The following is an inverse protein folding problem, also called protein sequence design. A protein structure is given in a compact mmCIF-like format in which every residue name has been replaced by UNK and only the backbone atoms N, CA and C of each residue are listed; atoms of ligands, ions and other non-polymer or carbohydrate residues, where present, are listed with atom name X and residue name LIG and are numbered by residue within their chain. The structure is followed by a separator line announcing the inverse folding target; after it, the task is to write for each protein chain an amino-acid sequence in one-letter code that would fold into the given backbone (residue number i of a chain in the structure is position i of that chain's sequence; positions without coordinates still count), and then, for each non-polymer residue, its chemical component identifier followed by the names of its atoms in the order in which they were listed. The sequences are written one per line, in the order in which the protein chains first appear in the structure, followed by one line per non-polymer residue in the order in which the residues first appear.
data_IF_359803048380
#
_entry.id   IF_359803048380
#
_cell.length_a   1.000
_cell.length_b   1.000
_cell.length_c   1.000
_cell.angle_alpha   90.00
_cell.angle_beta   90.00
_cell.angle_gamma   90.00
#
_symmetry.space_group_name_H-M   'P 1'
#
loop_
_entity.id
_entity.type
_entity.pdbx_description
1 polymer ?
#
# COMPACT_ATOMS: atom_id res chain seq x y z
N UNK A 1 6.88 -78.95 9.23
CA UNK A 1 6.57 -77.82 9.59
C UNK A 1 6.16 -76.83 8.24
N UNK A 2 5.59 -77.25 7.65
CA UNK A 2 5.66 -76.22 6.09
C UNK A 2 5.31 -74.44 6.55
N UNK A 3 6.54 -73.53 6.23
CA UNK A 3 6.06 -72.24 6.66
C UNK A 3 5.46 -71.39 5.24
N UNK A 4 4.32 -71.70 5.38
CA UNK A 4 3.38 -70.44 4.57
C UNK A 4 4.00 -69.88 3.48
N UNK A 5 3.42 -68.98 2.30
CA UNK A 5 3.73 -68.74 1.79
C UNK A 5 2.93 -66.67 1.67
N UNK A 6 3.16 -66.97 2.50
CA UNK A 6 2.06 -65.48 2.87
C UNK A 6 2.77 -63.93 2.42
N UNK A 7 3.78 -64.00 2.17
CA UNK A 7 4.76 -62.61 2.42
C UNK A 7 4.47 -61.82 1.00
N UNK A 8 4.20 -62.23 -0.42
CA UNK A 8 4.22 -62.10 -1.52
C UNK A 8 3.19 -60.69 -1.69
N UNK A 9 1.78 -61.23 -1.37
CA UNK A 9 0.80 -60.27 -1.12
C UNK A 9 0.74 -58.62 -0.07
N UNK A 10 2.08 -58.86 0.65
CA UNK A 10 1.63 -57.59 1.62
C UNK A 10 2.69 -56.45 0.77
N UNK A 11 3.69 -56.93 0.36
CA UNK A 11 4.19 -56.00 -0.45
C UNK A 11 3.40 -55.20 -2.02
N UNK A 12 2.15 -56.11 -2.54
CA UNK A 12 1.67 -55.39 -3.08
C UNK A 12 0.53 -54.42 -2.74
N UNK A 13 0.41 -54.67 -0.97
CA UNK A 13 -0.70 -53.89 -0.65
C UNK A 13 -0.08 -52.67 0.04
N UNK A 14 0.99 -52.25 0.46
CA UNK A 14 1.37 -51.10 0.68
C UNK A 14 1.73 -50.25 -0.48
N UNK A 15 2.24 -51.24 -1.72
CA UNK A 15 2.92 -50.16 -3.07
C UNK A 15 1.00 -49.30 -3.18
N UNK A 16 0.17 -50.19 -3.30
CA UNK A 16 -1.15 -50.13 -3.55
C UNK A 16 -1.76 -48.57 -2.51
N UNK A 17 -0.99 -48.65 -1.69
CA UNK A 17 -1.72 -48.06 -0.21
C UNK A 17 -1.25 -46.26 -0.40
N UNK A 18 0.33 -46.83 -0.90
CA UNK A 18 1.32 -45.48 -0.52
C UNK A 18 0.74 -44.81 -1.78
N UNK A 19 0.63 -45.33 -3.28
CA UNK A 19 0.16 -44.81 -4.45
C UNK A 19 -1.39 -44.24 -4.29
N UNK A 20 -2.18 -44.80 -2.97
CA UNK A 20 -3.14 -44.52 -3.33
C UNK A 20 -3.34 -42.83 -2.39
N UNK A 21 -2.90 -42.73 -1.11
CA UNK A 21 -2.54 -41.98 -0.31
C UNK A 21 -1.95 -40.56 -0.83
N UNK A 22 -0.50 -41.26 -2.10
CA UNK A 22 -0.09 -40.21 -3.00
C UNK A 22 -0.98 -39.15 -3.68
N UNK A 23 -1.95 -39.98 -4.48
CA UNK A 23 -2.96 -39.91 -5.21
C UNK A 23 -4.21 -38.70 -4.94
N UNK A 24 -4.64 -38.98 -3.58
CA UNK A 24 -5.24 -38.22 -3.26
C UNK A 24 -4.81 -37.03 -2.08
N UNK A 25 -3.93 -37.06 -1.18
CA UNK A 25 -3.06 -35.98 -1.40
C UNK A 25 -2.91 -34.80 -2.66
N UNK A 26 -2.13 -35.33 -3.49
CA UNK A 26 -2.09 -34.53 -4.69
C UNK A 26 -3.20 -34.01 -5.35
N UNK A 27 -4.56 -34.97 -5.41
CA UNK A 27 -5.49 -34.65 -6.19
C UNK A 27 -6.07 -33.33 -5.28
N UNK A 28 -6.29 -33.24 -3.55
CA UNK A 28 -6.44 -32.49 -2.68
C UNK A 28 -5.94 -31.23 -3.22
N UNK A 29 -4.56 -31.25 -3.58
CA UNK A 29 -3.64 -30.30 -3.70
C UNK A 29 -3.97 -29.21 -4.64
N UNK A 30 -4.30 -30.11 -6.01
CA UNK A 30 -4.13 -29.50 -7.32
C UNK A 30 -5.86 -28.48 -7.68
N UNK A 31 -6.89 -29.28 -6.65
CA UNK A 31 -8.08 -28.76 -6.52
C UNK A 31 -8.10 -27.63 -5.32
N UNK A 32 -7.62 -27.69 -4.34
CA UNK A 32 -7.54 -26.25 -4.07
C UNK A 32 -6.59 -25.19 -4.53
N UNK A 33 -5.67 -25.49 -5.29
CA UNK A 33 -4.99 -24.59 -5.87
C UNK A 33 -4.57 -24.84 -7.23
N UNK A 34 -6.03 -25.14 -8.30
CA UNK A 34 -5.92 -24.79 -9.73
C UNK A 34 -5.27 -23.92 -10.36
N UNK A 35 -5.93 -22.43 -9.40
CA UNK A 35 -5.43 -21.12 -10.46
C UNK A 35 -4.21 -20.52 -9.69
N UNK A 36 -3.18 -21.59 -9.21
CA UNK A 36 -1.79 -20.87 -9.22
C UNK A 36 -0.65 -21.80 -9.57
N UNK A 37 -0.50 -21.83 -11.06
CA UNK A 37 0.64 -22.10 -11.84
C UNK A 37 1.95 -22.07 -11.25
N UNK A 38 2.34 -20.66 -10.45
CA UNK A 38 3.17 -20.46 -9.89
C UNK A 38 3.89 -21.08 -8.64
N UNK A 39 2.68 -22.33 -8.13
CA UNK A 39 2.87 -22.90 -6.75
C UNK A 39 2.97 -24.46 -6.82
N UNK A 40 2.09 -24.64 -7.77
CA UNK A 40 1.68 -26.08 -8.68
C UNK A 40 2.67 -26.89 -8.85
N UNK A 41 3.48 -26.13 -9.88
CA UNK A 41 4.88 -26.90 -10.29
C UNK A 41 5.87 -27.30 -9.30
N UNK A 42 6.64 -26.49 -8.56
CA UNK A 42 7.27 -27.19 -7.77
C UNK A 42 6.95 -27.55 -6.26
N UNK A 43 5.79 -27.69 -6.02
CA UNK A 43 5.03 -28.72 -5.22
C UNK A 43 4.93 -30.09 -6.23
N UNK A 44 4.73 -30.41 -7.11
CA UNK A 44 4.86 -31.71 -7.71
C UNK A 44 5.76 -32.02 -7.84
N UNK A 45 6.95 -31.19 -8.40
CA UNK A 45 8.34 -31.94 -8.49
C UNK A 45 9.11 -32.13 -7.07
N UNK A 46 8.17 -31.37 -5.81
CA UNK A 46 8.90 -32.19 -4.68
C UNK A 46 8.26 -33.39 -3.98
N UNK A 47 6.95 -33.21 -4.27
CA UNK A 47 6.07 -35.01 -4.18
C UNK A 47 6.82 -35.88 -4.97
N UNK A 48 6.90 -35.61 -6.16
CA UNK A 48 7.72 -36.38 -6.98
C UNK A 48 8.73 -36.70 -6.29
N UNK A 49 9.73 -36.23 -6.12
CA UNK A 49 11.39 -36.18 -5.44
C UNK A 49 10.97 -37.01 -3.75
N UNK A 50 10.22 -36.47 -3.53
CA UNK A 50 9.62 -37.28 -2.01
C UNK A 50 9.41 -38.68 -2.35
N UNK A 51 8.15 -39.06 -2.85
CA UNK A 51 7.95 -40.05 -3.32
C UNK A 51 9.01 -41.11 -4.00
N UNK A 52 9.77 -40.85 -4.76
CA UNK A 52 10.87 -41.58 -5.27
C UNK A 52 11.89 -41.76 -4.49
N UNK A 53 12.17 -40.50 -3.43
CA UNK A 53 13.28 -41.15 -2.35
C UNK A 53 13.00 -42.13 -1.08
N UNK A 54 11.70 -42.05 -1.22
CA UNK A 54 11.13 -43.00 -0.13
C UNK A 54 10.95 -44.56 -0.83
N UNK A 55 10.41 -44.70 -1.97
CA UNK A 55 10.54 -45.42 -3.09
C UNK A 55 12.18 -46.72 -2.52
N UNK A 56 12.82 -45.88 -3.00
CA UNK A 56 14.43 -45.88 -3.16
C UNK A 56 15.07 -46.34 -2.02
N UNK A 57 14.50 -46.03 -0.65
CA UNK A 57 14.93 -46.84 0.55
C UNK A 57 14.25 -47.60 1.20
N UNK A 58 12.57 -47.98 0.90
CA UNK A 58 11.77 -48.84 0.81
C UNK A 58 12.71 -50.26 0.45
N UNK A 59 12.78 -49.95 -0.88
CA UNK A 59 13.68 -50.83 -1.60
C UNK A 59 14.66 -51.52 -1.36
N UNK A 60 15.65 -50.64 -0.98
CA UNK A 60 16.82 -51.00 -0.73
C UNK A 60 17.11 -50.97 0.91
N UNK A 61 16.92 -50.99 1.50
CA UNK A 61 17.18 -50.37 3.23
C UNK A 61 16.31 -51.71 4.06
N UNK A 62 15.08 -51.30 3.73
CA UNK A 62 14.24 -51.96 4.56
C UNK A 62 13.59 -53.58 4.39
N UNK A 63 14.16 -54.26 3.45
CA UNK A 63 14.10 -55.90 2.85
C UNK A 63 14.73 -56.25 3.87
N UNK A 64 15.72 -55.91 4.79
CA UNK A 64 16.49 -56.74 5.40
C UNK A 64 15.81 -56.53 7.47
N UNK A 65 14.78 -55.93 6.95
CA UNK A 65 14.28 -55.11 8.83
C UNK A 65 12.78 -56.38 8.80
N UNK A 66 12.58 -56.64 10.05
CA UNK A 66 11.46 -56.62 10.48
C UNK A 66 10.29 -56.01 10.07
N UNK A 67 9.06 -56.23 9.90
CA UNK A 67 8.02 -56.06 9.55
C UNK A 67 7.40 -54.81 9.88
N UNK A 68 7.64 -55.14 11.67
CA UNK A 68 7.46 -53.94 12.67
C UNK A 68 8.06 -52.49 12.42
N UNK A 69 9.26 -52.64 11.87
CA UNK A 69 10.41 -51.45 11.48
C UNK A 69 9.68 -50.72 10.57
N UNK A 70 9.50 -51.54 9.21
CA UNK A 70 8.93 -51.01 8.25
C UNK A 70 7.99 -50.10 8.54
N UNK A 71 6.97 -50.66 8.89
CA UNK A 71 5.55 -50.02 9.66
C UNK A 71 5.74 -48.42 10.33
N UNK A 72 6.79 -49.09 10.97
CA UNK A 72 7.09 -47.25 12.00
C UNK A 72 8.09 -46.44 11.25
N UNK A 73 8.86 -46.91 10.18
CA UNK A 73 9.38 -45.77 9.26
C UNK A 73 8.12 -45.73 8.52
N UNK A 74 7.55 -46.35 7.78
CA UNK A 74 6.46 -45.65 6.82
C UNK A 74 5.32 -44.76 7.82
N UNK A 75 4.81 -44.87 8.72
CA UNK A 75 3.99 -44.27 9.57
C UNK A 75 4.70 -42.87 10.16
N UNK A 76 5.60 -42.86 10.53
CA UNK A 76 6.61 -41.72 10.68
C UNK A 76 6.78 -41.02 9.65
N UNK A 77 7.51 -41.58 8.46
CA UNK A 77 7.33 -40.89 6.99
C UNK A 77 6.33 -40.12 6.45
N UNK A 78 4.78 -40.94 6.93
CA UNK A 78 3.62 -40.03 6.52
C UNK A 78 3.04 -38.93 7.18
N UNK A 79 3.49 -39.20 8.59
CA UNK A 79 3.17 -38.15 9.57
C UNK A 79 3.93 -36.71 8.77
N UNK A 80 5.38 -37.27 8.76
CA UNK A 80 6.13 -35.99 7.98
C UNK A 80 5.64 -35.21 7.16
N UNK A 81 5.38 -35.90 5.92
CA UNK A 81 4.50 -35.54 5.04
C UNK A 81 3.20 -34.42 5.10
N UNK A 82 2.74 -35.11 5.86
CA UNK A 82 1.67 -34.86 6.68
C UNK A 82 1.55 -33.40 7.39
N UNK A 83 2.38 -33.35 7.89
CA UNK A 83 2.76 -32.26 8.71
C UNK A 83 3.57 -31.03 7.81
N UNK A 84 4.57 -32.02 6.61
CA UNK A 84 4.86 -30.74 5.65
C UNK A 84 3.64 -30.01 4.78
N UNK A 85 2.73 -30.87 4.64
CA UNK A 85 1.63 -30.46 4.14
C UNK A 85 0.39 -29.70 4.66
N UNK A 86 0.43 -29.69 6.34
CA UNK A 86 0.20 -28.65 7.08
C UNK A 86 0.83 -27.50 7.37
N UNK A 87 2.34 -27.76 7.25
CA UNK A 87 3.41 -26.24 7.59
C UNK A 87 3.42 -25.71 6.68
N UNK A 88 3.10 -25.88 5.22
CA UNK A 88 2.84 -25.61 3.83
C UNK A 88 1.41 -25.34 3.62
N UNK A 89 0.53 -25.42 4.75
CA UNK A 89 -0.78 -24.73 4.62
C UNK A 89 -1.01 -23.27 5.47
N UNK A 90 0.10 -22.61 3.56
CA UNK A 90 0.56 -21.32 3.61
C UNK A 90 -0.79 -20.62 4.10
N UNK A 91 0.00 -19.64 4.99
CA UNK A 91 -1.10 -18.32 5.20
C UNK A 91 -1.48 -17.51 3.90
N UNK A 92 -3.00 -18.05 3.35
CA UNK A 92 -3.30 -17.09 2.11
C UNK A 92 -3.85 -16.05 1.89
N UNK A 93 -3.61 -15.66 3.13
CA UNK A 93 -4.12 -13.92 3.12
C UNK A 93 -2.67 -12.92 3.35
N UNK A 94 -2.02 -13.41 3.12
CA UNK A 94 -0.42 -12.63 3.20
C UNK A 94 0.39 -12.46 2.25
N UNK A 95 -0.03 -13.34 1.13
CA UNK A 95 0.96 -13.33 -0.41
C UNK A 95 0.95 -12.14 -1.07
N UNK A 96 2.35 -11.45 -1.26
CA UNK A 96 2.33 -10.49 -2.43
C UNK A 96 1.92 -11.08 -3.59
N UNK A 97 1.02 -10.71 -3.97
CA UNK A 97 -0.04 -10.96 -5.29
C UNK A 97 1.04 -10.55 -6.53
N UNK A 98 1.49 -11.30 -7.69
CA UNK A 98 1.42 -11.31 -9.23
C UNK A 98 0.31 -10.04 -9.36
N UNK A 99 0.65 -9.26 -10.16
CA UNK A 99 -0.80 -8.79 -10.68
C UNK A 99 -1.40 -9.05 -12.17
N UNK A 100 -1.87 -8.95 -12.74
CA UNK A 100 -2.29 -8.45 -14.54
C UNK A 100 -1.88 -7.29 -14.91
N UNK A 101 -1.30 -6.60 -16.11
CA UNK A 101 -0.55 -5.80 -16.36
C UNK A 101 -0.66 -4.54 -15.55
N UNK A 102 0.20 -4.15 -14.76
CA UNK A 102 0.04 -2.70 -13.84
C UNK A 102 -0.68 -1.80 -14.23
N UNK A 103 -1.77 -1.50 -13.34
CA UNK A 103 -2.63 -0.57 -13.73
C UNK A 103 -2.08 0.97 -13.04
N UNK A 104 -2.33 2.01 -13.57
CA UNK A 104 -2.18 3.25 -13.00
C UNK A 104 -3.21 3.76 -11.92
N UNK A 105 -3.33 4.62 -11.07
CA UNK A 105 -4.36 4.88 -10.56
C UNK A 105 -5.33 6.11 -11.49
N UNK A 106 -6.21 6.45 -11.36
CA UNK A 106 -7.09 7.88 -11.85
C UNK A 106 -6.53 8.87 -11.29
N UNK A 107 -6.16 10.14 -12.78
CA UNK A 107 -5.60 11.02 -12.43
C UNK A 107 -7.11 12.00 -12.56
N UNK A 108 -6.94 12.31 -11.37
CA UNK A 108 -8.63 13.06 -11.07
C UNK A 108 -8.47 15.10 -11.13
N UNK A 109 -6.72 15.46 -10.84
CA UNK A 109 -6.67 16.89 -10.90
C UNK A 109 -6.49 17.59 -12.18
N UNK A 110 -6.32 18.55 -12.26
CA UNK A 110 -5.53 18.88 -13.69
C UNK A 110 -4.00 18.67 -13.56
N UNK A 111 -4.09 18.17 -15.42
CA UNK A 111 -2.52 17.94 -15.88
C UNK A 111 -1.51 18.73 -15.38
N UNK A 112 -1.11 19.47 -15.73
CA UNK A 112 -0.15 20.37 -15.89
C UNK A 112 0.55 20.64 -13.93
N UNK A 113 -0.68 20.72 -13.61
CA UNK A 113 -0.15 20.54 -11.37
C UNK A 113 0.53 18.87 -11.53
N UNK A 114 -0.55 18.08 -12.00
CA UNK A 114 0.22 16.96 -11.90
C UNK A 114 1.40 16.11 -12.37
N UNK A 115 1.39 16.68 -13.41
CA UNK A 115 2.79 16.55 -14.13
C UNK A 115 3.69 17.31 -13.62
N UNK A 116 3.74 18.92 -13.39
CA UNK A 116 4.66 18.74 -12.33
C UNK A 116 4.71 18.20 -11.10
N UNK A 117 3.88 18.16 -10.34
CA UNK A 117 4.58 17.49 -9.31
C UNK A 117 4.95 16.22 -9.33
N UNK A 118 4.88 15.61 -10.34
CA UNK A 118 5.59 14.37 -10.81
C UNK A 118 7.33 14.37 -11.27
N UNK A 119 7.33 16.14 -12.20
CA UNK A 119 8.68 15.97 -12.40
C UNK A 119 9.80 16.48 -11.44
N UNK A 120 9.15 16.75 -10.13
CA UNK A 120 9.72 16.84 -9.26
C UNK A 120 11.33 16.12 -8.58
N UNK A 121 12.38 16.31 -8.51
CA UNK A 121 13.36 15.27 -8.41
C UNK A 121 13.48 15.70 -6.78
N UNK A 122 13.78 14.54 -5.97
CA UNK A 122 13.99 14.84 -4.84
C UNK A 122 15.18 14.43 -4.65
N UNK A 123 15.82 14.84 -2.75
CA UNK A 123 17.74 14.88 -2.94
C UNK A 123 17.38 12.83 -2.68
N UNK A 124 16.53 12.51 -1.75
CA UNK A 124 15.92 11.19 -1.51
C UNK A 124 14.90 10.73 -2.26
N UNK A 125 15.00 9.82 -3.36
CA UNK A 125 14.00 8.91 -3.80
C UNK A 125 13.96 7.88 -3.52
N UNK A 126 12.49 7.70 -3.44
CA UNK A 126 12.31 5.71 -3.15
C UNK A 126 13.25 5.14 -3.72
N UNK A 127 13.74 4.14 -3.14
CA UNK A 127 14.78 2.97 -3.65
C UNK A 127 13.69 2.07 -4.14
N UNK A 128 13.81 1.26 -5.11
CA UNK A 128 13.31 0.26 -5.55
C UNK A 128 14.29 -0.93 -4.55
N UNK A 129 13.77 -1.39 -3.33
CA UNK A 129 14.39 -1.84 -2.57
C UNK A 129 13.88 -4.03 -3.29
N UNK A 130 14.69 -4.61 -2.91
CA UNK A 130 14.56 -6.00 -3.91
C UNK A 130 13.94 -6.28 -2.11
N UNK A 131 13.12 -5.98 -1.14
CA UNK A 131 12.28 -6.53 -0.30
C UNK A 131 11.87 -7.72 -0.41
N UNK A 132 11.06 -7.55 -1.63
CA UNK A 132 10.59 -8.93 -2.36
C UNK A 132 11.69 -10.50 -2.18
N UNK A 133 11.57 -10.69 -1.04
CA UNK A 133 12.11 -12.31 -0.99
C UNK A 133 11.35 -13.12 -1.66
N UNK A 134 11.40 -13.95 -2.51
CA UNK A 134 11.13 -15.02 -2.83
C UNK A 134 11.37 -16.32 -2.04
N UNK A 135 10.75 -16.61 -1.21
CA UNK A 135 10.73 -17.88 -0.24
C UNK A 135 11.60 -18.79 -1.02
N UNK A 136 12.76 -20.06 -0.34
CA UNK A 136 13.18 -20.85 -0.65
C UNK A 136 12.19 -21.80 -1.81
N UNK A 137 12.17 -22.11 -2.83
CA UNK A 137 11.32 -22.59 -3.79
C UNK A 137 10.43 -21.68 -4.14
N UNK A 138 10.20 -20.64 -3.67
CA UNK A 138 8.84 -19.75 -3.49
C UNK A 138 7.77 -20.43 -2.58
N UNK A 139 7.85 -21.46 -1.70
CA UNK A 139 7.37 -22.04 -1.07
C UNK A 139 7.24 -21.66 0.45
N UNK A 140 8.23 -21.29 1.00
CA UNK A 140 8.90 -20.83 2.10
C UNK A 140 9.36 -19.28 2.91
N UNK A 141 8.98 -18.58 3.00
CA UNK A 141 9.33 -17.51 3.57
C UNK A 141 8.89 -16.13 2.47
N UNK A 142 7.75 -15.81 1.63
CA UNK A 142 7.48 -14.94 0.69
C UNK A 142 7.16 -13.68 1.76
N UNK A 143 7.52 -12.73 1.80
CA UNK A 143 7.22 -11.17 2.40
C UNK A 143 6.02 -11.25 2.10
N UNK A 144 5.32 -10.81 3.25
CA UNK A 144 3.92 -10.04 3.21
C UNK A 144 3.52 -9.05 3.51
N UNK A 145 2.28 -8.52 2.60
CA UNK A 145 1.64 -7.14 1.99
C UNK A 145 2.35 -6.39 3.69
N UNK A 146 1.87 -7.16 4.71
CA UNK A 146 1.96 -6.25 6.34
C UNK A 146 3.55 -6.14 6.64
N UNK A 147 4.35 -6.66 6.28
CA UNK A 147 5.70 -7.25 6.70
C UNK A 147 6.41 -6.08 5.53
N UNK A 148 6.07 -6.24 4.28
CA UNK A 148 6.47 -5.19 3.32
C UNK A 148 5.95 -3.97 3.91
N UNK A 149 4.69 -3.78 4.10
CA UNK A 149 4.41 -2.20 4.57
C UNK A 149 5.20 -1.45 5.83
N UNK A 150 5.31 -2.70 6.78
CA UNK A 150 6.42 -2.14 8.21
C UNK A 150 7.72 -1.89 7.72
N UNK A 151 8.62 -2.48 6.29
CA UNK A 151 9.93 -2.14 6.55
C UNK A 151 9.65 -0.62 5.31
N UNK A 152 8.48 -0.52 4.60
CA UNK A 152 8.13 0.99 4.13
C UNK A 152 8.35 1.93 5.11
N UNK A 153 7.76 1.80 5.83
CA UNK A 153 7.18 2.41 6.97
C UNK A 153 8.62 2.77 7.78
N UNK A 154 9.34 1.81 8.23
CA UNK A 154 10.45 2.05 9.00
C UNK A 154 11.95 2.87 7.99
N UNK A 155 12.25 2.58 6.68
CA UNK A 155 13.20 2.88 5.85
C UNK A 155 12.62 4.02 5.22
N UNK A 156 11.50 4.51 4.75
CA UNK A 156 11.33 5.42 4.02
C UNK A 156 10.10 6.53 4.49
N UNK A 157 9.37 5.99 5.23
CA UNK A 157 8.45 6.94 5.59
C UNK A 157 8.93 7.94 6.69
N UNK A 158 8.72 9.31 6.46
CA UNK A 158 9.44 10.14 7.43
C UNK A 158 9.08 11.55 6.74
N UNK A 159 9.96 12.31 7.39
CA UNK A 159 9.69 14.26 7.27
C UNK A 159 11.20 14.47 7.05
N UNK A 160 11.35 14.78 5.91
CA UNK A 160 12.65 15.09 5.77
C UNK A 160 12.81 16.57 5.22
N UNK A 161 13.02 17.35 5.94
CA UNK A 161 12.92 19.11 6.26
C UNK A 161 14.83 19.13 6.04
N UNK A 162 14.82 19.85 4.78
CA UNK A 162 16.07 20.09 4.04
C UNK A 162 16.32 22.02 4.78
N UNK A 163 15.35 22.59 5.19
CA UNK A 163 15.39 24.19 4.90
C UNK A 163 14.17 24.54 5.50
N UNK A 164 14.23 25.71 6.42
CA UNK A 164 13.36 26.02 7.37
C UNK A 164 13.01 27.62 6.68
N UNK A 165 12.01 28.26 6.04
CA UNK A 165 11.82 29.59 6.05
C UNK A 165 10.74 30.09 6.64
N UNK A 166 11.95 31.36 7.47
CA UNK A 166 10.64 32.59 8.49
C UNK A 166 10.17 33.34 7.86
N UNK A 167 9.49 33.94 8.39
CA UNK A 167 8.34 35.01 8.24
C UNK A 167 7.49 34.84 7.08
N UNK A 168 6.74 33.66 6.50
CA UNK A 168 6.07 33.32 5.51
C UNK A 168 5.17 34.46 5.97
N UNK A 169 4.32 35.02 4.52
CA UNK A 169 3.11 35.98 4.93
C UNK A 169 2.23 34.82 4.23
N UNK A 170 2.14 33.87 3.11
CA UNK A 170 1.85 33.35 2.78
C UNK A 170 1.89 32.11 1.35
N UNK A 171 1.00 31.51 1.27
CA UNK A 171 1.15 30.22 0.75
C UNK A 171 0.54 29.65 -0.64
N UNK A 172 1.44 28.92 -1.18
CA UNK A 172 0.41 28.62 -2.60
C UNK A 172 0.09 26.82 -2.50
N UNK A 173 -0.80 26.35 -2.46
CA UNK A 173 -1.56 24.81 -2.86
C UNK A 173 -1.44 24.82 -3.99
N UNK A 174 -0.49 24.12 -4.97
CA UNK A 174 -0.31 24.27 -6.18
C UNK A 174 -1.07 23.21 -6.50
N UNK A 175 -1.34 21.80 -5.46
CA UNK A 175 -2.40 20.62 -6.05
C UNK A 175 -3.66 20.86 -5.17
N UNK A 176 -4.75 21.25 -4.90
CA UNK A 176 -5.71 20.89 -4.34
C UNK A 176 -6.38 19.70 -4.17
N UNK A 177 -6.60 18.96 -3.39
CA UNK A 177 -7.23 17.29 -3.24
C UNK A 177 -8.71 17.45 -3.60
N UNK A 178 -9.16 16.64 -4.37
CA UNK A 178 -10.46 16.70 -4.52
C UNK A 178 -11.28 15.64 -3.47
N UNK A 179 -12.53 16.22 -3.53
CA UNK A 179 -13.39 15.64 -2.15
C UNK A 179 -13.96 13.95 -3.08
N UNK A 180 -13.52 12.95 -1.94
CA UNK A 180 -13.48 11.48 -2.52
C UNK A 180 -14.91 10.99 -1.83
N UNK A 181 -15.48 10.21 -2.67
CA UNK A 181 -16.78 9.02 -2.13
C UNK A 181 -16.31 7.74 -1.44
N UNK A 182 -17.32 7.23 -1.04
CA UNK A 182 -17.04 5.79 -0.17
C UNK A 182 -16.37 5.12 -1.45
N UNK A 183 -17.39 4.88 -2.41
CA UNK A 183 -17.16 4.18 -3.85
C UNK A 183 -15.59 4.15 -3.83
N UNK A 184 -15.20 5.78 -3.98
CA UNK A 184 -13.47 5.88 -3.93
C UNK A 184 -12.77 5.25 -3.54
N UNK A 185 -13.07 5.39 -2.31
CA UNK A 185 -12.36 5.06 -0.83
C UNK A 185 -12.44 3.46 -1.06
N UNK A 186 -13.00 2.94 -1.63
CA UNK A 186 -12.96 0.92 -1.91
C UNK A 186 -12.25 0.74 -2.83
N UNK A 187 -11.61 1.61 -4.29
CA UNK A 187 -10.88 1.36 -5.44
C UNK A 187 -10.05 1.50 -5.30
N UNK A 188 -9.15 0.10 -5.14
CA UNK A 188 -8.05 0.41 -5.30
C UNK A 188 -7.20 1.24 -6.03
N UNK A 189 -7.43 2.15 -7.69
CA UNK A 189 -7.03 2.62 -8.04
C UNK A 189 -7.24 4.28 -8.23
N UNK A 190 -8.49 4.17 -7.75
CA UNK A 190 -9.11 6.00 -7.67
C UNK A 190 -8.41 6.87 -7.08
N UNK A 191 -7.68 6.79 -6.06
CA UNK A 191 -7.28 7.60 -5.38
C UNK A 191 -5.83 7.63 -5.52
N UNK A 192 -4.64 8.69 -5.26
CA UNK A 192 -3.19 8.59 -6.17
C UNK A 192 -2.36 8.41 -4.83
N UNK A 193 -2.96 9.12 -4.10
CA UNK A 193 -2.75 9.61 -2.68
C UNK A 193 -3.71 9.70 -1.36
N UNK A 194 -3.81 8.01 -0.94
CA UNK A 194 -5.11 7.66 -0.12
C UNK A 194 -3.91 8.22 1.62
N UNK A 195 -2.90 8.13 1.95
CA UNK A 195 -2.70 8.32 3.19
C UNK A 195 -2.17 9.56 3.74
N UNK A 196 -2.28 10.62 2.61
CA UNK A 196 -2.62 12.26 2.59
C UNK A 196 -3.64 13.01 2.98
N UNK A 197 -4.84 11.97 2.50
CA UNK A 197 -6.11 12.49 2.19
C UNK A 197 -6.46 13.01 3.50
N UNK A 198 -7.08 14.26 3.59
CA UNK A 198 -8.47 14.15 4.86
C UNK A 198 -9.39 15.25 4.17
N UNK A 199 -10.52 15.11 4.66
CA UNK A 199 -11.85 15.99 4.34
C UNK A 199 -11.72 17.39 4.85
N UNK A 200 -11.20 17.45 5.71
CA UNK A 200 -10.77 18.97 5.92
C UNK A 200 -9.80 19.80 4.41
N UNK A 201 -8.91 18.59 4.67
CA UNK A 201 -7.76 19.58 3.54
C UNK A 201 -8.70 19.83 2.00
N UNK A 202 -9.72 18.35 1.54
CA UNK A 202 -10.21 18.63 0.54
C UNK A 202 -11.26 19.29 0.27
N UNK A 203 -12.21 19.93 0.82
CA UNK A 203 -13.14 20.62 1.20
C UNK A 203 -13.15 22.24 1.30
N UNK A 204 -12.05 22.52 2.03
CA UNK A 204 -11.81 23.61 3.04
C UNK A 204 -9.89 23.72 3.32
N UNK A 205 -9.23 23.82 2.06
CA UNK A 205 -7.85 23.87 2.41
C UNK A 205 -7.42 25.23 3.34
N UNK A 206 -8.15 26.45 2.93
CA UNK A 206 -7.96 27.33 3.25
C UNK A 206 -8.23 27.72 5.02
N UNK A 207 -8.89 27.12 5.45
CA UNK A 207 -9.69 26.85 6.77
C UNK A 207 -8.56 26.23 7.93
N UNK A 208 -8.10 25.38 7.35
CA UNK A 208 -7.39 24.72 7.68
C UNK A 208 -5.71 25.62 8.32
N UNK A 209 -4.93 26.18 7.30
CA UNK A 209 -4.47 27.09 7.42
C UNK A 209 -4.52 28.72 8.02
N UNK A 210 -5.91 29.13 7.72
CA UNK A 210 -6.09 30.66 8.48
C UNK A 210 -6.10 30.13 10.02
N UNK A 211 -6.48 29.27 10.56
CA UNK A 211 -6.57 28.48 11.47
C UNK A 211 -5.38 29.25 12.64
N UNK A 212 -6.17 30.62 13.62
CA UNK A 212 -5.43 31.07 15.02
C UNK A 212 -4.29 31.35 15.09
N UNK A 213 -3.99 32.67 13.81
CA UNK A 213 -2.54 33.29 13.01
C UNK A 213 -1.76 32.67 12.45
N UNK A 214 -2.11 31.80 11.96
CA UNK A 214 -1.65 31.28 10.66
C UNK A 214 -0.79 31.83 9.61
N UNK A 215 -0.67 31.79 8.51
CA UNK A 215 -0.68 32.48 7.11
C UNK A 215 -1.69 33.96 6.96
N UNK A 216 -1.34 34.78 6.70
CA UNK A 216 -2.08 36.67 6.32
C UNK A 216 -2.97 36.05 5.13
N UNK A 217 -2.46 35.33 4.07
CA UNK A 217 -3.43 34.69 2.91
C UNK A 217 -2.74 32.72 2.57
N UNK A 218 -3.74 32.40 1.59
CA UNK A 218 -3.40 31.22 1.05
C UNK A 218 -3.71 31.36 -0.32
N UNK A 219 -3.38 30.96 -1.51
CA UNK A 219 -3.42 30.85 -2.92
C UNK A 219 -3.70 29.61 -3.18
N UNK A 220 -4.41 29.08 -4.48
CA UNK A 220 -4.74 28.41 -5.01
C UNK A 220 -5.27 28.11 -6.07
N UNK A 221 -4.92 27.31 -6.90
CA UNK A 221 -5.84 27.07 -8.51
C UNK A 221 -6.94 26.75 -8.44
N UNK A 222 -7.61 25.96 -7.23
CA UNK A 222 -9.34 26.02 -6.83
C UNK A 222 -9.83 26.99 -5.92
N UNK A 223 -11.43 27.71 -7.67
CA UNK A 223 -11.80 28.65 -6.51
C UNK A 223 -12.98 28.26 -5.25
N UNK A 224 -13.90 29.23 -4.53
CA UNK A 224 -14.36 28.27 -3.45
C UNK A 224 -15.47 27.76 -3.91
N UNK A 225 -16.00 26.83 -3.35
CA UNK A 225 -16.78 25.66 -3.26
C UNK A 225 -18.21 26.20 -3.21
N UNK A 226 -19.01 27.44 -3.24
CA UNK A 226 -19.50 28.34 -2.81
C UNK A 226 -21.36 27.53 -3.29
N UNK A 227 -21.16 26.39 -4.38
CA UNK A 227 -22.82 25.87 -4.86
C UNK A 227 -22.57 24.48 -4.41
N UNK A 228 -21.50 23.95 -3.73
CA UNK A 228 -21.36 22.41 -3.45
C UNK A 228 -22.18 21.38 -2.48
N UNK A 229 -22.72 22.30 -2.08
CA UNK A 229 -23.72 22.06 -0.93
C UNK A 229 -25.40 22.71 -0.88
N UNK A 230 -25.74 22.58 -1.55
CA UNK A 230 -27.66 22.72 -1.29
C UNK A 230 -28.02 20.99 -2.04
N UNK A 231 -28.22 20.32 -1.12
CA UNK A 231 -29.01 19.26 -0.69
C UNK A 231 -29.11 17.90 -1.53
N UNK A 232 -27.87 17.62 -1.24
CA UNK A 232 -27.62 15.74 -1.48
C UNK A 232 -27.64 15.35 -3.20
N UNK A 233 -27.53 16.37 -3.81
CA UNK A 233 -26.92 16.31 -4.97
C UNK A 233 -25.90 16.73 -5.67
N UNK A 234 -25.10 16.33 -6.15
CA UNK A 234 -23.16 17.24 -6.41
C UNK A 234 -23.95 17.34 -8.25
N UNK A 235 -24.47 18.56 -8.26
CA UNK A 235 -24.18 19.55 -9.57
C UNK A 235 -22.64 20.11 -9.51
N UNK A 236 -22.09 19.56 -10.42
CA UNK A 236 -21.12 20.30 -10.58
C UNK A 236 -21.37 21.70 -11.62
N UNK A 237 -21.26 22.35 -10.54
CA UNK A 237 -21.49 23.98 -11.00
C UNK A 237 -20.79 24.05 -11.98
N UNK A 238 -20.83 24.55 -13.35
CA UNK A 238 -19.68 25.32 -14.05
C UNK A 238 -18.70 25.97 -13.66
N UNK A 239 -17.32 25.61 -13.73
CA UNK A 239 -16.42 26.66 -13.03
C UNK A 239 -16.92 28.25 -13.13
N UNK A 240 -16.71 29.13 -11.83
CA UNK A 240 -16.92 30.78 -12.43
C UNK A 240 -15.92 30.89 -13.95
N UNK A 241 -16.75 31.36 -14.97
CA UNK A 241 -16.14 31.70 -16.31
C UNK A 241 -14.79 32.34 -16.08
N UNK A 242 -13.62 31.29 -16.48
CA UNK A 242 -12.04 31.91 -16.33
C UNK A 242 -11.58 33.11 -17.10
N UNK A 243 -11.53 34.22 -16.76
CA UNK A 243 -11.87 35.89 -17.11
C UNK A 243 -10.29 35.63 -16.90
N UNK A 244 -9.42 34.76 -17.46
CA UNK A 244 -8.03 35.04 -17.44
C UNK A 244 -7.76 35.23 -16.01
N UNK A 245 -8.33 34.59 -15.16
CA UNK A 245 -7.77 34.59 -13.72
C UNK A 245 -7.08 32.82 -13.24
N UNK A 246 -6.04 33.14 -13.21
CA UNK A 246 -5.32 31.74 -12.99
C UNK A 246 -5.51 31.17 -11.36
N UNK A 247 -5.64 31.96 -10.28
CA UNK A 247 -5.36 31.81 -9.21
C UNK A 247 -6.46 32.41 -8.22
N UNK A 248 -6.82 31.58 -7.11
CA UNK A 248 -7.59 32.30 -5.86
C UNK A 248 -6.75 32.30 -4.49
N UNK A 249 -7.04 33.80 -3.62
CA UNK A 249 -6.30 33.96 -2.80
C UNK A 249 -7.75 34.11 -2.11
N UNK A 250 -7.18 33.73 -0.66
CA UNK A 250 -7.77 33.11 0.54
C UNK A 250 -7.29 33.96 1.47
N UNK A 251 -8.28 34.99 1.74
CA UNK A 251 -7.72 36.06 3.09
C UNK A 251 -8.68 35.61 4.32
N UNK A 252 -8.14 35.17 5.81
CA UNK A 252 -8.27 35.01 7.14
C UNK A 252 -10.01 36.49 7.52
N UNK A 253 -10.79 36.16 7.57
CA UNK A 253 -11.53 37.40 8.04
C UNK A 253 -11.28 37.40 10.20
N UNK A 254 -11.89 38.14 10.33
CA UNK A 254 -11.88 38.36 12.08
C UNK A 254 -12.67 36.89 12.82
N UNK A 255 -13.91 36.28 11.53
CA UNK A 255 -14.86 35.45 11.96
C UNK A 255 -13.82 34.37 12.03
N UNK A 256 -13.75 33.19 12.71
CA UNK A 256 -13.08 32.22 13.20
C UNK A 256 -13.17 30.97 12.00
N UNK A 257 -14.45 30.71 11.14
CA UNK A 257 -14.26 30.15 10.16
C UNK A 257 -14.98 30.62 8.55
N UNK A 258 -14.43 32.26 8.29
CA UNK A 258 -14.62 33.03 7.49
C UNK A 258 -13.34 33.34 6.67
N UNK A 259 -13.09 33.25 5.30
CA UNK A 259 -12.35 33.50 4.65
C UNK A 259 -12.94 34.91 3.38
N UNK A 260 -12.46 35.77 3.20
CA UNK A 260 -12.76 36.82 1.95
C UNK A 260 -11.82 35.71 0.61
N UNK A 261 -12.51 35.51 -0.37
CA UNK A 261 -11.44 35.01 -1.49
C UNK A 261 -11.80 35.91 -2.57
N UNK A 262 -11.05 36.06 -3.16
CA UNK A 262 -10.62 37.32 -4.31
C UNK A 262 -9.98 36.45 -5.82
N UNK A 263 -10.01 36.87 -6.65
CA UNK A 263 -9.70 36.13 -7.67
C UNK A 263 -8.22 37.05 -8.37
N UNK A 264 -6.94 36.41 -8.45
CA UNK A 264 -5.87 37.47 -9.03
C UNK A 264 -5.11 36.14 -9.62
N UNK A 265 -4.29 37.56 -10.71
CA UNK A 265 -3.60 37.06 -12.04
C UNK A 265 -2.25 36.59 -11.71
N UNK A 266 -1.17 36.60 -10.52
CA UNK A 266 -0.45 36.20 -10.05
C UNK A 266 -0.54 36.28 -8.89
N UNK A 267 0.23 34.96 -8.56
CA UNK A 267 0.61 34.41 -6.66
C UNK A 267 1.20 35.96 -6.50
N UNK A 268 1.18 36.30 -5.21
CA UNK A 268 2.13 36.76 -4.24
C UNK A 268 2.59 35.92 -3.08
N UNK A 269 2.35 34.48 -3.04
CA UNK A 269 3.18 33.96 -2.40
C UNK A 269 4.83 33.53 -2.98
N UNK A 270 5.64 33.42 -2.17
CA UNK A 270 6.99 33.33 -2.80
C UNK A 270 7.54 31.20 -2.56
N UNK A 271 6.74 30.99 -1.66
CA UNK A 271 6.49 29.16 -1.37
C UNK A 271 5.18 28.56 -1.66
N UNK A 272 5.19 27.75 -1.68
CA UNK A 272 3.74 26.50 -1.96
C UNK A 272 4.14 25.67 -1.46
N UNK A 273 3.31 24.77 -1.45
CA UNK A 273 3.57 23.22 -1.58
C UNK A 273 2.44 22.18 -3.02
N UNK A 274 2.90 21.02 -3.02
CA UNK A 274 2.62 20.47 -3.85
C UNK A 274 2.02 18.73 -3.28
N UNK A 275 1.26 18.05 -3.66
CA UNK A 275 1.72 16.64 -3.40
C UNK A 275 1.31 15.20 -4.65
N UNK A 276 1.84 14.18 -4.45
CA UNK A 276 2.09 13.28 -5.49
C UNK A 276 1.95 11.70 -4.92
N UNK A 277 1.24 11.16 -5.10
CA UNK A 277 1.25 9.37 -5.29
C UNK A 277 2.48 8.94 -5.79
N UNK A 278 3.45 8.19 -4.40
CA UNK A 278 4.64 7.28 -4.97
C UNK A 278 3.59 6.04 -5.91
N UNK A 279 4.73 5.69 -7.53
CA UNK A 279 4.20 4.41 -7.86
C UNK A 279 5.53 3.49 -7.76
N UNK A 280 4.79 2.53 -6.92
CA UNK A 280 5.74 1.26 -7.37
C UNK A 280 5.20 0.03 -8.23
N UNK A 281 5.70 -0.62 -8.66
CA UNK A 281 5.11 -2.32 -8.77
C UNK A 281 4.66 -2.33 -7.57
N UNK A 282 3.35 -3.30 -7.88
CA UNK A 282 2.94 -4.34 -7.01
C UNK A 282 2.47 -3.77 -5.46
N UNK A 283 2.49 -2.24 -5.20
CA UNK A 283 2.26 -1.84 -4.01
C UNK A 283 0.30 -1.85 -3.68
N UNK A 284 -0.13 -1.50 -4.51
CA UNK A 284 -1.86 -1.28 -5.33
C UNK A 284 -2.06 -3.03 -5.07
N UNK A 285 -1.57 -3.66 -5.52
CA UNK A 285 -2.52 -5.54 -5.43
C UNK A 285 -1.89 -5.95 -4.04
N UNK A 286 -1.08 -5.11 -3.50
CA UNK A 286 -1.18 -5.88 -2.11
C UNK A 286 -1.76 -4.99 -1.24
N UNK A 287 -2.87 -3.90 -1.86
CA UNK A 287 -3.46 -3.01 -0.43
C UNK A 287 -2.89 -1.92 -0.12
N UNK A 288 -1.28 -1.48 -0.25
CA UNK A 288 -0.34 -0.49 -0.17
C UNK A 288 -0.70 0.63 -1.18
N UNK A 289 -0.50 1.87 -0.87
CA UNK A 289 -0.05 2.90 -1.36
C UNK A 289 0.63 4.01 -0.43
N UNK A 290 1.60 4.92 -1.52
CA UNK A 290 2.39 5.85 -0.68
C UNK A 290 1.97 7.29 -1.62
N UNK A 291 2.56 8.02 -0.59
CA UNK A 291 2.40 9.56 -0.86
C UNK A 291 3.28 10.36 -0.33
N UNK A 292 3.81 11.63 -1.30
CA UNK A 292 4.53 12.63 -1.03
C UNK A 292 4.05 14.13 -0.92
N UNK A 293 4.07 14.67 0.26
CA UNK A 293 3.67 15.89 0.35
C UNK A 293 5.57 16.98 0.39
N UNK A 294 5.26 17.78 -0.79
CA UNK A 294 6.50 18.42 -1.12
C UNK A 294 6.26 19.57 -0.63
N UNK A 295 7.20 20.35 -0.28
CA UNK A 295 7.24 21.98 0.38
C UNK A 295 8.38 23.16 -0.31
N UNK A 296 7.82 23.60 -1.50
CA UNK A 296 9.20 24.25 -2.65
C UNK A 296 9.06 25.99 -2.37
N UNK A 297 10.51 26.13 -2.96
CA UNK A 297 10.55 27.61 -2.94
C UNK A 297 10.55 27.90 -4.32
N UNK A 298 9.55 28.70 -4.43
CA UNK A 298 8.60 28.75 -6.13
C UNK A 298 8.96 29.97 -7.19
N UNK A 299 10.59 30.18 -6.45
CA UNK A 299 11.25 31.25 -7.51
C UNK A 299 12.30 30.76 -7.88
N UNK A 300 12.81 29.86 -7.35
CA UNK A 300 13.69 28.90 -7.46
C UNK A 300 13.78 26.99 -7.66
N UNK A 301 12.44 26.98 -7.42
CA UNK A 301 11.96 25.47 -7.47
C UNK A 301 13.00 24.50 -6.33
N UNK A 302 13.28 25.10 -5.51
CA UNK A 302 14.47 24.52 -4.33
C UNK A 302 13.20 23.51 -3.86
N UNK A 303 13.68 22.56 -3.04
CA UNK A 303 13.15 21.63 -2.47
C UNK A 303 13.23 21.78 -0.77
N UNK A 304 12.03 22.17 -0.12
CA UNK A 304 12.62 22.84 0.85
C UNK A 304 12.14 21.57 2.03
N UNK A 305 11.23 20.58 1.79
CA UNK A 305 11.04 19.42 2.66
C UNK A 305 10.03 18.66 1.61
N UNK A 306 10.41 17.02 2.36
CA UNK A 306 8.94 16.40 2.10
C UNK A 306 8.76 15.56 3.30
N UNK A 307 7.37 14.84 3.07
CA UNK A 307 6.84 14.23 4.14
C UNK A 307 6.32 12.71 3.45
N UNK A 308 6.85 11.94 3.47
CA UNK A 308 6.46 10.67 3.08
C UNK A 308 6.02 9.57 3.52
N UNK A 309 4.64 9.48 3.20
CA UNK A 309 3.55 8.56 3.95
C UNK A 309 3.07 7.56 3.28
N UNK A 310 2.74 6.25 3.74
CA UNK A 310 2.35 4.99 3.58
C UNK A 310 1.14 4.69 3.77
N UNK A 311 -0.21 4.07 3.25
CA UNK A 311 -1.51 3.39 3.83
C UNK A 311 -1.28 2.24 3.32
N UNK A 312 -1.90 1.17 4.26
CA UNK A 312 -1.86 -0.23 3.79
C UNK A 312 -3.40 -0.51 4.55
N UNK A 313 -4.55 -0.95 3.41
CA UNK A 313 -5.71 -1.65 3.78
C UNK A 313 -5.72 -2.82 4.29
N UNK A 314 -6.88 -3.16 4.97
CA UNK A 314 -7.26 -4.53 5.47
C UNK A 314 -6.79 -6.02 4.22
N UNK A 315 -7.45 -7.12 4.24
CA UNK A 315 -7.06 -8.36 3.41
C UNK A 315 -7.96 -7.68 2.11
N UNK A 316 -6.85 -7.67 1.06
CA UNK A 316 -7.27 -7.69 -0.04
C UNK A 316 -7.34 -8.88 -0.23
N UNK A 317 -8.57 -9.36 -1.24
CA UNK A 317 -9.22 -10.43 -1.81
C UNK A 317 -9.06 -10.70 -3.18
N UNK A 318 -9.12 -11.69 -4.08
CA UNK A 318 -8.33 -12.15 -5.70
C UNK A 318 -9.21 -10.92 -6.26
N UNK A 319 -10.86 -10.64 -5.79
CA UNK A 319 -11.81 -10.47 -6.52
C UNK A 319 -11.86 -8.64 -6.62
N UNK A 320 -10.45 -8.14 -6.66
CA UNK A 320 -10.76 -6.43 -5.79
C UNK A 320 -11.45 -5.93 -4.86
N UNK A 321 -12.08 -6.85 -3.90
CA UNK A 321 -12.66 -6.33 -2.65
C UNK A 321 -11.81 -6.43 -1.60
N UNK A 322 -11.88 -5.97 -0.28
CA UNK A 322 -11.71 -5.59 0.77
C UNK A 322 -10.72 -4.44 0.77
N UNK A 323 -10.43 -3.83 -0.14
CA UNK A 323 -10.07 -2.16 -0.39
C UNK A 323 -11.20 -1.08 0.31
N UNK A 324 -10.12 -0.66 1.29
CA UNK A 324 -10.94 0.86 1.90
C UNK A 324 -9.83 1.55 2.84
N UNK A 325 -9.35 2.56 1.96
CA UNK A 325 -8.28 3.36 2.52
C UNK A 325 -9.01 4.30 3.07
N UNK A 326 -10.18 4.68 3.70
CA UNK A 326 -11.08 5.32 4.96
C UNK A 326 -9.81 4.94 6.03
N UNK A 327 -10.22 3.58 6.12
CA UNK A 327 -9.90 2.64 7.52
C UNK A 327 -8.30 1.90 7.33
N UNK A 328 -7.75 2.83 6.17
CA UNK A 328 -6.45 2.09 6.28
C UNK A 328 -5.30 2.45 7.37
N UNK A 329 -4.45 1.19 7.51
CA UNK A 329 -3.23 1.75 8.27
C UNK A 329 -2.59 2.68 7.52
N UNK A 330 -2.11 3.91 8.55
CA UNK A 330 -0.84 4.56 8.14
C UNK A 330 -0.12 5.07 8.62
N UNK A 331 1.14 5.18 7.77
CA UNK A 331 2.90 5.34 8.74
C UNK A 331 2.98 6.51 8.07
N UNK A 332 4.17 6.95 9.12
CA UNK A 332 4.83 6.91 10.14
C UNK A 332 3.84 7.17 11.32
N UNK A 333 3.73 5.60 12.00
CA UNK A 333 2.78 6.15 12.95
C UNK A 333 2.99 5.98 14.40
N UNK A 334 3.36 7.61 15.13
CA UNK A 334 3.72 7.85 16.03
C UNK A 334 2.92 7.12 16.67
N UNK A 335 3.84 7.15 18.38
CA UNK A 335 3.04 6.45 19.77
C UNK A 335 2.54 7.55 20.57
N UNK A 336 2.49 8.90 20.28
CA UNK A 336 2.11 9.53 21.37
C UNK A 336 1.74 11.32 20.49
N UNK A 337 0.73 11.52 19.37
CA UNK A 337 -0.15 12.25 19.24
C UNK A 337 -1.07 11.57 18.12
N UNK A 338 -2.43 11.47 18.79
CA UNK A 338 -3.42 10.84 18.38
C UNK A 338 -3.76 12.07 17.25
N UNK A 339 -4.50 11.63 16.12
CA UNK A 339 -4.88 12.40 14.99
C UNK A 339 -4.38 13.94 14.24
N UNK A 340 -3.91 14.82 15.22
CA UNK A 340 -3.60 16.38 15.04
C UNK A 340 -2.37 16.39 14.14
N UNK A 341 -0.91 15.61 14.60
CA UNK A 341 0.11 15.36 13.63
C UNK A 341 0.28 15.02 12.07
N UNK A 342 -0.77 14.55 11.67
CA UNK A 342 -0.67 14.15 9.76
C UNK A 342 -1.43 15.07 8.95
N UNK A 343 -1.77 15.89 9.62
CA UNK A 343 -2.38 17.16 8.88
C UNK A 343 -1.10 17.58 8.10
N UNK A 344 -1.77 18.27 6.43
CA UNK A 344 -0.83 18.71 5.45
C UNK A 344 -0.35 20.04 6.40
N UNK A 345 -1.12 20.96 7.20
CA UNK A 345 -1.06 22.20 7.73
C UNK A 345 0.02 22.29 8.56
N UNK A 346 0.13 21.00 9.65
CA UNK A 346 1.27 21.01 10.60
C UNK A 346 2.75 21.08 9.92
N UNK A 347 2.87 20.04 8.85
CA UNK A 347 4.46 19.72 8.02
C UNK A 347 4.57 21.18 7.93
N UNK A 348 3.19 21.66 6.85
CA UNK A 348 3.90 22.68 6.40
C UNK A 348 4.25 23.92 7.00
N UNK A 349 3.69 24.40 8.02
CA UNK A 349 3.95 25.38 9.31
C UNK A 349 5.32 24.93 9.86
N UNK A 350 5.86 24.06 10.06
CA UNK A 350 7.16 23.31 10.65
C UNK A 350 7.99 23.56 9.41
N UNK A 351 7.81 23.85 8.14
CA UNK A 351 8.80 24.27 7.26
C UNK A 351 8.77 25.51 6.80
N UNK A 352 7.41 26.14 6.53
CA UNK A 352 7.30 27.59 6.26
C UNK A 352 7.29 28.29 7.69
N UNK A 353 7.37 28.84 8.61
CA UNK A 353 6.84 29.57 9.63
C UNK A 353 6.11 30.55 9.45
N UNK A 354 5.06 30.76 9.69
CA UNK A 354 4.00 31.90 9.40
C UNK A 354 4.97 33.71 10.35
N UNK A 355 4.86 34.66 9.66
CA UNK A 355 5.26 36.27 10.78
C UNK A 355 4.49 35.73 11.36
N UNK A 356 3.19 35.34 12.06
CA UNK A 356 1.94 35.49 13.24
C UNK A 356 2.43 34.77 14.19
N UNK A 357 3.08 34.26 13.58
CA UNK A 357 4.31 32.87 14.80
C UNK A 357 4.84 33.20 15.80
N UNK A 358 5.00 34.41 15.97
CA UNK A 358 6.27 34.84 16.70
C UNK A 358 5.88 35.56 18.04
N UNK A 359 5.27 34.92 18.79
CA UNK A 359 4.81 35.17 20.05
C UNK A 359 4.22 34.10 21.14
N UNK A 360 4.34 33.27 21.28
CA UNK A 360 3.65 32.04 22.40
C UNK A 360 4.52 31.12 22.83
#
# INVERSE_FOLDING_TARGET
MDKEPEDKNYRTRYIVSAIAISGLTLGWHLLKHMSRQDVLLPLILFLLFTFVSLFFIVTRELQSKSVRVQHVVFGVGTVFIVWIAFATNWNPGGQLRKPEPWQGWVITSDRESYDFAHSIKLLEEPKPDNFHKKGLFGIWGRTTSSEYFKHLCESEAGEFIYKTVEDVEGIYQMRPRQFTTQETFKDRYAMEDPPGYTMRIAQNPHTAFSYKKGYSFIESSQGPLWDRVKRGYQTFSEEPLNQGFKFWRYTPTNDFNSTTAENVLSLKSSHGFTWRGIKRPYDRENGIAGGELIVLDLKTNEVLAVRRHFARTGRVRDNRTGINWEFARRCPSGKKDKFWQRQTFWFVEKVLIPVNNKGD
#
